data_IF_403764992134
#
_entry.id   IF_403764992134
#
_cell.length_a   1.000
_cell.length_b   1.000
_cell.length_c   1.000
_cell.angle_alpha   90.00
_cell.angle_beta   90.00
_cell.angle_gamma   90.00
#
_symmetry.space_group_name_H-M   'P 1'
#
loop_
_entity.id
_entity.type
_entity.pdbx_description
1 polymer ?
#
# COMPACT_ATOMS: atom_id res chain seq x y z
N UNK A 1 14.97 -1.94 -1.57
CA UNK A 1 14.08 -2.60 -1.17
C UNK A 1 14.10 -3.75 -1.39
N UNK A 2 14.01 -5.16 -0.97
CA UNK A 2 13.92 -6.51 -1.60
C UNK A 2 12.48 -6.32 -2.28
N UNK A 3 12.14 -7.23 -3.39
CA UNK A 3 11.38 -7.64 -4.05
C UNK A 3 10.52 -8.00 -2.95
N UNK A 4 10.64 -9.19 -2.00
CA UNK A 4 9.94 -9.52 -1.01
C UNK A 4 9.36 -8.38 -0.03
N UNK A 5 10.21 -7.21 -0.42
CA UNK A 5 9.39 -6.41 0.79
C UNK A 5 8.12 -5.63 -0.12
N UNK A 6 8.55 -5.46 -1.36
CA UNK A 6 6.95 -5.20 -2.56
C UNK A 6 6.09 -5.78 -2.24
N UNK A 7 6.05 -7.51 -2.26
CA UNK A 7 5.07 -8.47 -1.95
C UNK A 7 4.60 -8.44 -0.44
N UNK A 8 5.37 -8.28 0.63
CA UNK A 8 4.95 -8.07 1.79
C UNK A 8 3.83 -6.92 2.14
N UNK A 9 4.52 -5.77 1.24
CA UNK A 9 3.21 -4.51 1.29
C UNK A 9 1.70 -4.88 0.56
N UNK A 10 1.75 -5.59 -0.73
CA UNK A 10 0.20 -6.16 -0.92
C UNK A 10 -0.13 -6.91 -0.42
N UNK A 11 0.50 -7.99 0.04
CA UNK A 11 -0.35 -8.43 1.36
C UNK A 11 -0.76 -7.84 2.22
N UNK A 12 -0.78 -6.90 2.69
CA UNK A 12 -1.14 -5.75 3.73
C UNK A 12 -1.81 -4.57 2.85
N UNK A 13 -2.24 -4.61 1.35
CA UNK A 13 -2.91 -3.45 1.14
C UNK A 13 -4.21 -4.89 0.89
N UNK A 14 -4.09 -5.82 0.48
CA UNK A 14 -5.24 -7.52 0.49
C UNK A 14 -5.97 -6.94 1.67
N UNK A 15 -5.09 -6.95 2.89
CA UNK A 15 -6.03 -7.27 3.94
C UNK A 15 -6.82 -6.13 4.69
N UNK A 16 -6.33 -4.82 4.07
CA UNK A 16 -6.84 -3.37 4.19
C UNK A 16 -8.49 -3.13 3.20
N UNK A 17 -8.16 -4.02 1.88
CA UNK A 17 -9.31 -4.47 1.00
C UNK A 17 -10.00 -4.95 1.64
N UNK A 18 -10.05 -6.38 2.46
CA UNK A 18 -10.78 -7.05 3.13
C UNK A 18 -11.29 -6.66 4.10
N UNK A 19 -10.65 -5.40 4.92
CA UNK A 19 -10.99 -4.82 6.46
C UNK A 19 -12.32 -3.67 5.58
N UNK A 20 -11.97 -3.02 4.57
CA UNK A 20 -12.92 -2.15 4.06
C UNK A 20 -14.18 -2.79 3.66
N UNK A 21 -14.32 -3.57 2.99
CA UNK A 21 -15.62 -4.64 2.29
C UNK A 21 -16.55 -5.17 3.83
N UNK A 22 -15.99 -5.37 5.12
CA UNK A 22 -16.37 -5.34 6.29
C UNK A 22 -17.18 -4.27 7.33
N UNK A 23 -16.09 -3.13 7.27
CA UNK A 23 -16.43 -1.88 8.15
C UNK A 23 -17.18 -1.09 7.06
N UNK A 24 -18.17 -1.03 6.75
CA UNK A 24 -18.94 -0.49 5.64
C UNK A 24 -20.06 0.14 6.26
N UNK A 25 -19.99 -0.10 8.14
CA UNK A 25 -20.85 1.09 8.88
C UNK A 25 -20.17 1.88 10.04
N UNK A 26 -18.85 1.63 9.89
CA UNK A 26 -17.48 2.33 10.63
C UNK A 26 -16.93 3.73 9.50
N UNK A 27 -17.33 4.58 9.58
CA UNK A 27 -16.49 5.90 8.85
C UNK A 27 -15.20 6.11 9.39
N UNK A 28 -15.16 6.32 10.58
CA UNK A 28 -13.88 6.83 11.08
C UNK A 28 -12.90 5.70 10.61
N UNK A 29 -13.02 3.95 10.91
CA UNK A 29 -12.41 3.32 10.36
C UNK A 29 -12.31 3.07 8.84
N UNK A 30 -13.17 3.43 8.53
CA UNK A 30 -13.19 3.75 6.50
C UNK A 30 -12.08 4.38 6.64
N UNK A 31 -11.95 5.74 7.16
CA UNK A 31 -11.33 6.51 6.55
C UNK A 31 -10.02 6.45 6.85
N UNK A 32 -9.66 5.95 8.18
CA UNK A 32 -8.39 5.62 8.60
C UNK A 32 -7.84 4.33 7.62
N UNK A 33 -8.29 2.94 6.98
CA UNK A 33 -8.11 2.48 6.68
C UNK A 33 -7.88 2.95 5.07
N UNK A 34 -8.67 4.12 4.51
CA UNK A 34 -8.57 4.46 3.35
C UNK A 34 -7.11 5.37 3.35
N UNK A 35 -6.41 5.79 3.99
CA UNK A 35 -5.70 6.59 4.75
C UNK A 35 -4.40 5.72 4.63
N UNK A 36 -4.41 4.34 5.39
CA UNK A 36 -3.44 3.71 5.33
C UNK A 36 -3.01 3.17 3.80
N UNK A 37 -4.21 2.90 2.95
CA UNK A 37 -3.76 2.21 1.56
C UNK A 37 -3.10 3.31 0.61
N UNK A 38 -3.92 4.47 0.67
CA UNK A 38 -3.02 5.40 0.17
C UNK A 38 -1.37 5.49 0.27
N UNK A 39 -0.90 5.38 1.60
CA UNK A 39 0.12 5.80 1.81
C UNK A 39 1.06 4.55 1.94
N UNK A 40 0.66 3.41 1.77
CA UNK A 40 1.49 2.08 1.32
C UNK A 40 1.49 2.27 -0.43
N UNK A 41 0.29 2.80 -1.31
CA UNK A 41 0.68 2.44 -2.68
C UNK A 41 1.69 3.85 -3.11
N UNK A 42 1.86 5.23 -2.49
CA UNK A 42 2.49 5.76 -2.41
C UNK A 42 4.06 5.55 -2.16
N UNK A 43 4.38 5.17 -0.80
CA UNK A 43 5.43 4.22 -0.82
C UNK A 43 5.80 2.91 -1.69
N UNK A 44 5.70 2.25 -2.33
CA UNK A 44 5.49 1.20 -3.24
C UNK A 44 5.87 2.26 -4.60
N UNK A 45 5.41 3.13 -4.87
CA UNK A 45 5.41 4.05 -6.66
C UNK A 45 6.73 4.59 -6.05
N UNK A 46 7.23 5.41 -4.71
CA UNK A 46 8.09 5.72 -4.49
C UNK A 46 9.77 4.99 -4.65
N UNK A 47 9.80 3.57 -4.38
CA UNK A 47 10.54 2.52 -4.41
C UNK A 47 10.91 2.34 -5.93
N UNK A 48 9.44 1.87 -6.71
CA UNK A 48 9.69 1.78 -7.96
C UNK A 48 10.28 2.78 -9.30
N UNK A 49 10.09 4.18 -8.54
CA UNK A 49 10.54 5.23 -9.05
C UNK A 49 12.52 5.20 -8.77
N UNK A 50 12.57 5.11 -7.75
CA UNK A 50 14.02 4.81 -7.48
C UNK A 50 14.80 3.84 -8.16
N UNK A 51 14.15 2.70 -8.15
CA UNK A 51 14.36 1.59 -8.32
C UNK A 51 14.91 2.02 -10.57
N UNK A 52 13.76 2.50 -11.23
CA UNK A 52 14.28 3.09 -12.40
C UNK A 52 15.10 4.11 -12.23
N UNK A 53 15.64 5.25 -11.76
CA UNK A 53 16.62 6.14 -11.71
C UNK A 53 17.80 5.39 -11.42
N UNK A 54 18.13 4.31 -10.57
CA UNK A 54 19.42 2.99 -10.85
C UNK A 54 19.33 2.57 -11.75
N UNK A 55 18.37 2.36 -12.52
CA UNK A 55 18.74 1.23 -14.39
C UNK A 55 19.42 2.17 -15.42
N UNK A 56 19.13 3.53 -15.26
CA UNK A 56 19.67 3.85 -16.43
C UNK A 56 20.86 4.89 -16.32
N UNK A 57 21.84 4.04 -15.33
CA UNK A 57 23.35 4.17 -15.42
C UNK A 57 24.09 3.43 -15.48
#
# INVERSE_FOLDING_TARGET
>A
MSEQTINDLHIVLDNIDSRIEKSANNNEELQYLTYQKIKILQLIDDFNQRKEFFVNY
#
